data_IF_915754274923
#
_entry.id   IF_915754274923
#
_cell.length_a   1.000
_cell.length_b   1.000
_cell.length_c   1.000
_cell.angle_alpha   90.00
_cell.angle_beta   90.00
_cell.angle_gamma   90.00
#
_symmetry.space_group_name_H-M   'P 1'
#
loop_
_entity.id
_entity.type
_entity.pdbx_description
1 polymer ?
#
# COMPACT_ATOMS: atom_id res chain seq x y z
N UNK A 1 16.00 15.58 27.10
CA UNK A 1 15.44 15.91 25.71
C UNK A 1 17.06 16.16 25.14
N UNK A 2 17.81 14.99 24.65
CA UNK A 2 18.79 15.06 23.40
C UNK A 2 18.37 16.04 21.93
N UNK A 3 19.18 16.94 22.69
CA UNK A 3 19.05 18.45 20.92
C UNK A 3 19.77 17.45 19.78
N UNK A 4 18.18 17.21 19.07
CA UNK A 4 18.08 16.38 17.52
C UNK A 4 19.02 17.19 16.71
N UNK A 5 19.41 18.75 16.74
CA UNK A 5 19.88 19.42 15.81
C UNK A 5 21.82 18.82 16.01
N UNK A 6 22.31 18.78 17.15
CA UNK A 6 23.30 18.82 17.33
C UNK A 6 24.15 17.29 16.74
N UNK A 7 22.96 16.20 16.65
CA UNK A 7 23.62 14.71 15.99
C UNK A 7 24.20 14.91 15.16
N UNK A 8 25.47 13.97 15.11
CA UNK A 8 25.47 13.63 13.44
C UNK A 8 25.05 12.71 12.38
N UNK A 9 25.33 13.02 11.61
CA UNK A 9 24.07 12.03 10.64
C UNK A 9 24.49 10.01 10.83
N UNK A 10 25.56 10.20 11.02
CA UNK A 10 25.77 8.29 11.58
C UNK A 10 24.77 8.42 13.33
N UNK A 11 24.50 9.40 13.90
CA UNK A 11 23.94 8.98 14.99
C UNK A 11 22.21 8.78 14.59
N UNK A 12 22.10 10.09 13.86
CA UNK A 12 20.34 10.22 13.23
C UNK A 12 20.16 8.94 12.54
N UNK A 13 21.16 8.11 11.72
CA UNK A 13 20.67 7.52 10.96
C UNK A 13 20.42 6.31 12.25
N UNK A 14 21.19 5.84 13.28
CA UNK A 14 20.76 5.09 13.84
C UNK A 14 19.88 5.38 14.62
N UNK A 15 19.17 6.60 15.11
CA UNK A 15 18.49 7.12 15.05
C UNK A 15 16.90 6.76 14.82
N UNK A 16 16.92 6.93 13.32
CA UNK A 16 15.49 6.65 12.89
C UNK A 16 15.58 4.85 12.25
N UNK A 17 16.71 4.52 12.28
CA UNK A 17 16.19 2.58 12.38
C UNK A 17 15.83 1.94 14.06
N UNK A 18 15.91 3.27 15.14
CA UNK A 18 14.93 2.67 15.89
C UNK A 18 13.83 3.25 16.45
N UNK A 19 13.53 4.20 15.65
CA UNK A 19 11.97 4.39 14.98
C UNK A 19 11.34 3.14 14.47
N UNK A 20 10.18 2.60 14.85
CA UNK A 20 9.35 1.64 14.76
C UNK A 20 7.96 2.15 14.65
N UNK A 21 7.47 1.12 13.56
CA UNK A 21 6.35 1.28 12.96
C UNK A 21 5.19 1.34 14.87
N UNK A 22 5.68 0.73 15.54
CA UNK A 22 5.53 1.15 17.34
C UNK A 22 5.88 1.94 18.23
N UNK A 23 6.79 2.43 17.80
CA UNK A 23 7.20 3.84 18.60
C UNK A 23 6.19 4.83 18.65
N UNK A 24 5.79 5.33 19.68
CA UNK A 24 5.36 6.55 20.32
C UNK A 24 5.51 7.36 19.45
N UNK A 25 4.40 8.34 19.52
CA UNK A 25 4.09 9.95 18.17
C UNK A 25 5.17 10.94 19.19
N UNK A 26 5.18 11.15 20.38
CA UNK A 26 6.24 11.83 21.06
C UNK A 26 7.62 11.68 20.69
N UNK A 27 8.03 10.44 20.67
CA UNK A 27 9.36 9.64 20.40
C UNK A 27 9.93 10.34 18.95
N UNK A 28 9.01 10.03 17.96
CA UNK A 28 9.24 9.50 16.46
C UNK A 28 9.18 11.43 15.85
N UNK A 29 7.74 11.62 16.02
CA UNK A 29 7.50 13.01 15.33
C UNK A 29 8.26 13.69 15.68
N UNK A 30 9.18 13.81 16.71
CA UNK A 30 10.41 15.21 16.52
C UNK A 30 11.53 15.05 15.56
N UNK A 31 11.79 13.73 15.09
CA UNK A 31 13.12 12.91 14.50
C UNK A 31 12.40 13.32 13.03
N UNK A 32 11.19 12.56 12.78
CA UNK A 32 10.75 12.89 11.78
C UNK A 32 10.39 14.57 11.12
N UNK A 33 9.76 15.32 11.85
CA UNK A 33 10.05 16.77 11.51
C UNK A 33 11.51 17.18 11.21
N UNK A 34 12.03 17.15 12.11
CA UNK A 34 13.98 17.45 12.17
C UNK A 34 13.86 16.76 10.31
N UNK A 35 13.93 15.89 9.83
CA UNK A 35 14.41 15.45 8.55
C UNK A 35 13.51 15.77 7.65
N UNK A 36 12.33 16.09 7.84
CA UNK A 36 11.57 16.98 7.11
C UNK A 36 11.82 18.23 6.83
N UNK A 37 12.67 18.98 7.71
CA UNK A 37 12.57 20.32 8.18
C UNK A 37 13.89 20.31 6.89
N UNK A 38 14.75 19.39 7.64
CA UNK A 38 16.32 19.64 6.39
C UNK A 38 16.62 19.35 4.76
N UNK A 39 15.17 17.87 4.69
CA UNK A 39 15.11 17.82 3.49
C UNK A 39 14.37 19.22 2.35
N UNK A 40 13.37 19.70 3.23
CA UNK A 40 12.36 20.86 2.67
C UNK A 40 13.57 22.18 2.09
N UNK A 41 14.50 22.06 3.05
CA UNK A 41 15.48 23.34 3.00
C UNK A 41 16.44 23.13 1.83
N UNK A 42 16.74 22.01 1.39
CA UNK A 42 17.62 22.07 0.16
C UNK A 42 17.16 20.57 -0.52
N UNK A 43 15.79 20.17 -0.94
CA UNK A 43 15.43 18.87 -1.52
C UNK A 43 15.69 18.46 -2.84
N UNK A 44 16.72 19.26 -3.80
CA UNK A 44 17.40 18.73 -4.20
C UNK A 44 19.20 18.61 -4.34
N UNK A 45 19.07 19.24 -2.61
CA UNK A 45 20.81 19.43 -2.81
C UNK A 45 21.25 17.91 -2.69
N UNK A 46 22.69 17.76 -2.13
CA UNK A 46 23.92 17.18 -2.16
C UNK A 46 23.59 16.17 -0.94
N UNK A 47 23.06 16.57 0.09
CA UNK A 47 22.29 15.94 1.20
C UNK A 47 20.93 15.46 0.86
N UNK A 48 20.07 15.29 -0.16
CA UNK A 48 18.83 15.49 -0.20
C UNK A 48 18.63 13.11 0.06
N UNK A 49 19.63 12.90 -0.49
CA UNK A 49 19.38 11.20 -0.20
C UNK A 49 19.50 10.98 1.35
N UNK A 50 20.37 11.88 2.20
CA UNK A 50 20.19 11.59 3.31
C UNK A 50 18.86 11.86 4.38
N UNK A 51 18.46 12.36 3.85
CA UNK A 51 16.71 13.09 4.47
C UNK A 51 15.75 12.19 4.04
N UNK A 52 15.75 11.46 2.40
CA UNK A 52 14.97 10.57 2.02
C UNK A 52 15.23 9.34 2.54
N UNK A 53 16.34 9.30 3.13
CA UNK A 53 16.47 7.47 3.77
C UNK A 53 15.71 7.91 4.95
N UNK A 54 16.46 8.57 5.69
CA UNK A 54 15.61 9.51 7.14
C UNK A 54 13.99 8.98 7.32
N UNK A 55 13.35 9.62 6.33
CA UNK A 55 12.07 9.75 6.12
C UNK A 55 11.65 7.93 5.56
N UNK A 56 12.48 7.52 4.99
CA UNK A 56 12.18 6.20 4.53
C UNK A 56 11.91 5.02 5.69
N UNK A 57 13.31 5.32 6.09
CA UNK A 57 13.55 4.27 7.78
C UNK A 57 12.15 4.53 8.39
N UNK A 58 11.21 5.66 8.72
CA UNK A 58 10.29 6.19 9.45
C UNK A 58 9.36 5.92 8.86
N UNK A 59 8.67 6.24 7.26
CA UNK A 59 8.11 5.41 6.63
C UNK A 59 6.29 4.63 7.08
N UNK A 60 7.09 3.25 8.19
CA UNK A 60 6.22 2.28 8.88
C UNK A 60 5.37 3.06 10.15
N UNK A 61 5.83 4.12 10.42
CA UNK A 61 5.40 4.98 11.58
C UNK A 61 4.61 5.92 11.16
N UNK A 62 5.24 6.75 10.03
CA UNK A 62 4.03 7.39 9.29
C UNK A 62 2.90 7.05 8.39
N UNK A 63 3.11 6.03 8.08
CA UNK A 63 1.65 5.36 7.32
C UNK A 63 1.24 4.47 8.31
N UNK A 64 1.07 4.22 9.66
CA UNK A 64 0.19 3.66 10.68
C UNK A 64 -0.41 4.76 11.67
N UNK A 65 -0.40 6.26 11.21
CA UNK A 65 -0.98 6.86 11.83
C UNK A 65 -0.26 8.31 12.71
N UNK A 66 0.71 8.30 12.23
CA UNK A 66 1.64 9.65 13.09
C UNK A 66 0.76 10.91 13.47
N UNK A 67 0.98 12.20 14.30
CA UNK A 67 -0.07 13.22 14.18
C UNK A 67 0.23 14.07 12.71
N UNK A 68 -1.02 14.10 12.51
CA UNK A 68 -1.31 14.68 10.98
C UNK A 68 -0.13 16.25 10.67
N UNK A 69 0.18 17.03 11.78
CA UNK A 69 1.64 17.89 11.40
C UNK A 69 3.10 17.07 10.75
N UNK A 70 3.39 15.83 11.76
CA UNK A 70 4.69 15.18 11.24
C UNK A 70 4.19 14.59 9.64
N UNK A 71 2.90 13.74 9.57
CA UNK A 71 2.91 13.19 8.45
C UNK A 71 2.74 14.18 7.24
N UNK A 72 1.96 15.68 7.03
CA UNK A 72 2.43 16.51 6.06
C UNK A 72 3.43 17.09 5.76
N UNK A 73 4.25 17.37 7.15
CA UNK A 73 5.39 18.13 6.70
C UNK A 73 6.64 16.46 6.26
N UNK A 74 6.33 15.71 6.57
CA UNK A 74 7.33 14.59 5.65
C UNK A 74 6.70 14.16 4.21
N UNK A 75 5.40 14.49 4.07
CA UNK A 75 5.04 14.39 2.52
C UNK A 75 5.57 15.47 2.02
N UNK A 76 4.90 16.76 2.40
CA UNK A 76 5.48 18.05 1.62
C UNK A 76 7.03 18.08 0.86
N UNK A 77 7.95 17.58 2.18
CA UNK A 77 9.38 17.73 1.86
C UNK A 77 9.49 16.12 0.83
N UNK A 78 8.92 15.14 0.98
CA UNK A 78 9.58 14.17 0.27
C UNK A 78 8.95 14.37 -1.27
N UNK A 79 7.71 15.34 -1.83
CA UNK A 79 6.95 15.80 -2.84
C UNK A 79 7.84 16.64 -3.19
N UNK A 80 8.59 17.27 -2.75
CA UNK A 80 9.91 18.81 -3.10
C UNK A 80 10.80 17.89 -3.71
N UNK A 81 11.53 16.85 -2.67
CA UNK A 81 12.84 15.75 -3.34
C UNK A 81 12.49 15.47 -4.75
N UNK A 82 11.06 14.75 -4.84
CA UNK A 82 11.15 14.01 -5.70
C UNK A 82 10.73 14.81 -7.58
N UNK A 83 9.95 16.11 -6.91
CA UNK A 83 10.25 17.06 -8.28
C UNK A 83 11.80 17.53 -8.29
N UNK A 84 12.67 18.19 -7.17
CA UNK A 84 13.83 18.65 -7.68
C UNK A 84 14.49 17.93 -8.18
N UNK A 85 15.11 16.72 -7.45
CA UNK A 85 15.70 15.54 -8.02
C UNK A 85 15.14 14.97 -9.41
N UNK A 86 13.96 15.05 -9.87
CA UNK A 86 12.79 14.31 -10.95
C UNK A 86 13.71 15.23 -12.45
N UNK A 87 13.78 16.90 -12.28
CA UNK A 87 14.44 17.52 -12.97
C UNK A 87 15.88 16.64 -13.33
N UNK A 88 16.80 16.43 -13.24
CA UNK A 88 18.15 16.45 -13.23
C UNK A 88 18.28 15.14 -13.89
N UNK A 89 18.08 14.71 -15.25
CA UNK A 89 18.59 13.71 -15.53
C UNK A 89 20.40 13.11 -15.20
N UNK A 90 20.01 12.31 -15.51
CA UNK A 90 21.22 10.92 -15.06
C UNK A 90 21.60 9.98 -16.23
N UNK A 91 22.73 9.80 -16.30
CA UNK A 91 23.10 8.99 -17.47
C UNK A 91 22.66 7.43 -17.35
N UNK A 92 22.62 7.03 -16.29
CA UNK A 92 21.96 5.64 -15.72
C UNK A 92 20.81 5.30 -16.66
N UNK A 93 20.86 3.68 -17.57
CA UNK A 93 19.74 3.21 -17.91
C UNK A 93 18.41 2.57 -17.01
N UNK A 94 19.30 2.55 -16.16
CA UNK A 94 17.96 1.97 -14.84
C UNK A 94 18.65 2.36 -13.29
N UNK A 95 17.96 1.82 -12.27
CA UNK A 95 17.80 2.59 -10.94
C UNK A 95 17.82 1.46 -10.10
N UNK A 96 18.58 1.48 -9.52
CA UNK A 96 18.56 0.05 -7.95
C UNK A 96 17.33 0.26 -7.46
N UNK A 97 16.50 0.67 -7.26
CA UNK A 97 15.09 0.87 -6.71
C UNK A 97 13.98 -0.16 -7.80
N UNK A 98 14.29 0.04 -9.01
CA UNK A 98 13.70 -0.48 -9.84
C UNK A 98 13.50 -2.14 -9.92
N UNK A 99 14.65 -3.09 -9.86
CA UNK A 99 15.09 -3.83 -9.42
C UNK A 99 14.51 -4.12 -8.20
N UNK A 100 14.11 -3.59 -7.30
CA UNK A 100 13.71 -4.08 -5.82
C UNK A 100 12.13 -4.45 -6.11
N UNK A 101 11.53 -4.13 -7.09
CA UNK A 101 10.07 -3.78 -7.19
C UNK A 101 9.55 -5.05 -6.86
N UNK A 102 9.64 -6.41 -7.84
CA UNK A 102 9.63 -7.48 -6.98
C UNK A 102 9.74 -8.58 -6.15
N UNK A 103 10.28 -7.23 -4.90
CA UNK A 103 9.97 -8.01 -3.57
C UNK A 103 9.83 -7.15 -2.52
N UNK A 104 9.37 -5.99 -3.07
CA UNK A 104 8.38 -4.76 -2.77
C UNK A 104 7.43 -4.69 -2.20
N UNK A 105 7.08 -5.17 -0.70
CA UNK A 105 5.54 -4.54 -0.27
C UNK A 105 5.71 -3.17 0.29
N UNK A 106 4.42 -2.84 1.24
CA UNK A 106 4.37 -1.64 1.81
C UNK A 106 5.85 -1.54 3.16
N UNK A 107 6.11 -2.39 3.58
CA UNK A 107 7.55 -2.70 4.50
C UNK A 107 8.48 -2.04 4.11
N UNK A 108 8.29 -0.85 3.15
CA UNK A 108 10.21 -0.42 2.47
C UNK A 108 11.21 -0.20 3.58
N UNK A 109 10.52 0.17 4.53
CA UNK A 109 11.57 0.89 5.52
C UNK A 109 12.51 -0.29 5.94
N UNK A 110 11.75 -1.90 5.66
CA UNK A 110 13.10 -2.83 6.39
C UNK A 110 13.86 -3.20 5.28
N UNK A 111 13.61 -3.01 3.79
CA UNK A 111 14.99 -2.60 2.80
C UNK A 111 16.09 -1.80 3.25
N UNK A 112 17.58 -2.13 3.19
CA UNK A 112 18.42 -1.17 3.46
C UNK A 112 18.73 -0.83 1.67
N UNK A 113 18.13 0.68 1.34
CA UNK A 113 18.11 0.94 0.32
C UNK A 113 19.70 1.83 -0.52
N UNK A 114 21.02 1.58 0.53
CA UNK A 114 22.21 2.17 0.21
C UNK A 114 21.93 3.94 0.62
N UNK A 115 20.90 4.51 0.73
CA UNK A 115 20.82 5.91 0.29
C UNK A 115 22.05 6.42 1.40
N UNK A 116 22.51 6.23 2.43
CA UNK A 116 23.23 7.00 3.76
C UNK A 116 24.51 6.48 3.08
N UNK A 117 25.27 5.33 2.87
CA UNK A 117 26.10 5.11 2.30
C UNK A 117 26.85 5.19 1.17
N UNK A 118 25.71 5.09 -0.16
CA UNK A 118 25.95 4.75 -1.32
C UNK A 118 26.36 3.41 -1.87
N UNK A 119 25.74 2.42 -0.84
CA UNK A 119 26.19 0.69 -0.91
C UNK A 119 25.07 0.23 -0.59
N UNK A 120 24.74 -1.43 -1.76
CA UNK A 120 23.26 -1.85 -1.51
C UNK A 120 23.99 -3.11 -0.73
N UNK A 121 22.78 -3.54 0.03
CA UNK A 121 23.49 -4.63 1.02
C UNK A 121 23.66 -6.16 -0.12
N UNK A 122 24.55 -6.54 -0.45
CA UNK A 122 24.71 -8.15 -0.67
C UNK A 122 24.98 -7.89 -2.35
N UNK A 123 25.08 -9.32 -3.02
CA UNK A 123 26.39 -9.88 -4.21
C UNK A 123 26.84 -9.33 -4.82
N UNK A 124 26.15 -8.09 -5.35
CA UNK A 124 26.45 -7.06 -6.70
C UNK A 124 27.39 -5.95 -5.95
N UNK A 125 28.60 -6.26 -5.61
CA UNK A 125 29.14 -4.89 -5.15
C UNK A 125 29.74 -4.52 -6.23
N UNK A 126 29.28 -4.49 -7.46
CA UNK A 126 29.70 -3.38 -8.81
C UNK A 126 28.67 -2.26 -8.98
N UNK A 127 27.89 -2.04 -8.02
CA UNK A 127 26.69 -1.09 -8.39
C UNK A 127 27.39 0.26 -8.11
N UNK A 128 28.21 1.17 -8.55
CA UNK A 128 28.63 2.37 -8.40
C UNK A 128 27.84 2.92 -7.42
N UNK A 129 28.62 3.87 -6.27
CA UNK A 129 28.07 4.56 -5.21
C UNK A 129 27.33 5.87 -6.00
N UNK A 130 27.99 6.33 -7.41
CA UNK A 130 26.85 7.30 -8.33
C UNK A 130 25.65 6.87 -9.05
N UNK A 131 25.86 5.42 -9.19
CA UNK A 131 24.68 5.21 -9.51
C UNK A 131 23.34 5.15 -8.08
N UNK A 132 23.89 4.42 -7.09
CA UNK A 132 22.77 4.71 -5.89
C UNK A 132 22.70 5.75 -5.39
N UNK A 133 23.24 7.08 -5.62
CA UNK A 133 22.98 7.53 -5.20
C UNK A 133 22.59 9.20 -6.06
N UNK A 134 22.58 8.84 -7.41
CA UNK A 134 22.08 9.48 -8.41
C UNK A 134 20.64 10.35 -8.56
N UNK A 135 20.43 11.10 -8.31
CA UNK A 135 19.10 11.99 -8.70
C UNK A 135 17.82 11.47 -8.71
N UNK A 136 17.87 10.22 -10.09
CA UNK A 136 16.55 9.44 -9.96
C UNK A 136 16.46 8.16 -9.56
N UNK A 137 17.43 7.41 -8.81
CA UNK A 137 17.58 6.58 -7.99
C UNK A 137 17.00 7.30 -6.31
N UNK A 138 17.33 8.17 -6.00
CA UNK A 138 16.69 9.03 -4.61
C UNK A 138 15.32 9.60 -5.12
N UNK A 139 14.72 10.21 -6.07
CA UNK A 139 13.54 10.48 -6.43
C UNK A 139 13.02 8.82 -6.21
N UNK A 140 12.94 7.83 -7.03
CA UNK A 140 12.26 6.84 -6.81
C UNK A 140 12.13 6.41 -5.42
N UNK A 141 13.44 6.18 -4.23
CA UNK A 141 12.68 5.94 -3.32
C UNK A 141 11.47 6.91 -2.76
N UNK A 142 12.21 7.86 -2.74
CA UNK A 142 11.45 9.30 -2.48
C UNK A 142 9.67 8.90 -2.68
N UNK A 143 9.11 8.06 -4.19
CA UNK A 143 7.97 8.61 -4.22
C UNK A 143 7.35 6.88 -3.78
N UNK A 144 8.37 6.01 -3.57
CA UNK A 144 7.96 5.03 -2.89
C UNK A 144 7.38 5.25 -1.67
N UNK A 145 8.19 6.12 -0.99
CA UNK A 145 8.25 6.64 0.38
C UNK A 145 6.40 6.98 1.00
N UNK A 146 6.12 8.30 -0.33
CA UNK A 146 5.12 8.90 -0.63
C UNK A 146 4.16 8.37 -0.61
N UNK A 147 3.85 7.13 -1.61
CA UNK A 147 2.71 6.10 -2.32
C UNK A 147 2.86 4.81 -0.52
N UNK A 148 3.51 4.54 0.36
CA UNK A 148 3.79 3.94 1.74
C UNK A 148 2.59 4.71 2.25
N UNK A 149 3.36 5.75 2.66
CA UNK A 149 2.47 7.21 3.37
C UNK A 149 1.12 7.50 3.06
N UNK A 150 0.74 7.68 1.98
CA UNK A 150 -0.24 8.20 1.39
C UNK A 150 -0.87 7.65 -0.10
N UNK A 151 -0.87 6.29 -0.55
CA UNK A 151 -1.12 5.29 -1.31
C UNK A 151 -2.04 6.26 -2.86
N UNK A 152 -1.60 5.89 -3.96
CA UNK A 152 -2.34 6.24 -5.27
C UNK A 152 -2.26 8.03 -4.72
N UNK A 153 -1.09 8.69 -4.40
CA UNK A 153 -1.06 10.08 -4.60
C UNK A 153 0.45 10.54 -5.68
N UNK A 154 1.10 9.42 -5.83
CA UNK A 154 2.10 9.74 -6.48
C UNK A 154 2.15 8.89 -7.79
N UNK A 155 2.57 9.95 -8.83
CA UNK A 155 3.04 8.78 -10.27
C UNK A 155 4.58 8.20 -10.84
N UNK A 156 4.70 7.43 -11.81
CA UNK A 156 5.86 6.83 -12.06
C UNK A 156 6.44 6.16 -11.07
N UNK A 157 5.69 5.17 -10.35
CA UNK A 157 6.64 4.62 -9.94
C UNK A 157 6.63 2.68 -10.91
N UNK A 158 7.95 2.20 -10.78
CA UNK A 158 7.51 1.25 -11.93
C UNK A 158 6.21 0.15 -11.24
N UNK A 159 5.13 -0.44 -12.28
CA UNK A 159 4.86 -1.73 -12.21
C UNK A 159 5.78 -2.96 -12.00
N UNK A 160 4.60 -3.92 -10.98
CA UNK A 160 5.62 -4.64 -10.90
C UNK A 160 4.80 -5.33 -9.10
N UNK A 161 3.68 -5.76 -9.18
CA UNK A 161 3.57 -6.50 -8.05
C UNK A 161 4.21 -7.83 -7.55
N UNK A 162 4.80 -8.44 -6.34
CA UNK A 162 5.31 -9.05 -5.97
C UNK A 162 4.89 -10.80 -6.29
N UNK A 163 5.89 -11.26 -6.63
CA UNK A 163 5.77 -12.92 -7.06
C UNK A 163 4.36 -13.45 -6.10
N UNK A 164 4.08 -13.17 -5.08
CA UNK A 164 3.62 -13.60 -3.95
C UNK A 164 2.04 -13.40 -4.02
N UNK A 165 2.46 -12.10 -4.17
CA UNK A 165 0.72 -11.04 -4.63
C UNK A 165 0.11 -12.07 -5.99
N UNK A 166 0.67 -12.60 -7.36
CA UNK A 166 0.48 -12.81 -8.21
C UNK A 166 -0.17 -14.13 -8.07
N UNK A 167 0.72 -14.90 -7.26
CA UNK A 167 0.00 -15.82 -7.18
C UNK A 167 -1.46 -16.56 -6.21
N UNK A 168 -1.39 -15.07 -5.34
CA UNK A 168 -2.50 -15.01 -4.69
C UNK A 168 -3.56 -14.71 -5.00
N UNK A 169 -3.81 -14.15 -6.76
CA UNK A 169 -4.41 -12.96 -7.12
C UNK A 169 -5.16 -14.42 -8.40
N UNK A 170 -4.04 -15.41 -8.56
CA UNK A 170 -4.40 -16.08 -9.22
C UNK A 170 -5.52 -17.34 -8.83
N UNK A 171 -4.77 -17.75 -7.73
CA UNK A 171 -5.94 -18.37 -6.08
C UNK A 171 -7.41 -17.64 -6.62
N UNK A 172 -7.33 -16.66 -5.97
CA UNK A 172 -8.55 -16.09 -5.84
C UNK A 172 -9.38 -16.01 -6.78
N UNK A 173 -8.71 -15.65 -8.08
CA UNK A 173 -9.36 -15.73 -9.17
C UNK A 173 -10.36 -16.57 -9.61
N UNK A 174 -9.20 -18.39 -9.35
CA UNK A 174 -10.13 -19.66 -9.81
C UNK A 174 -11.10 -19.21 -8.53
N UNK A 175 -11.07 -19.45 -7.13
CA UNK A 175 -12.33 -19.22 -6.47
C UNK A 175 -12.83 -18.50 -6.83
N UNK A 176 -13.52 -16.90 -7.32
CA UNK A 176 -14.07 -15.94 -7.86
C UNK A 176 -15.21 -16.79 -8.61
N UNK A 177 -14.34 -17.45 -9.72
CA UNK A 177 -14.56 -17.84 -10.80
C UNK A 177 -15.61 -19.08 -10.70
N UNK A 178 -15.61 -19.77 -9.45
CA UNK A 178 -16.28 -21.23 -9.56
C UNK A 178 -15.33 -22.41 -10.32
N UNK A 179 -13.79 -21.91 -10.28
CA UNK A 179 -13.08 -23.17 -10.83
C UNK A 179 -11.47 -23.01 -10.02
N UNK A 180 -12.16 -23.56 -8.57
CA UNK A 180 -10.93 -23.60 -7.59
C UNK A 180 -9.66 -24.61 -7.75
N UNK A 181 -8.79 -24.29 -8.15
CA UNK A 181 -7.30 -25.17 -8.46
C UNK A 181 -7.05 -25.84 -6.42
N UNK A 182 -7.35 -25.15 -5.71
CA UNK A 182 -7.31 -25.90 -4.07
C UNK A 182 -8.28 -25.88 -3.52
N UNK A 183 -8.32 -25.86 -2.34
CA UNK A 183 -9.19 -26.17 -1.12
C UNK A 183 -10.06 -24.77 -0.91
N UNK A 184 -11.35 -24.08 -1.44
CA UNK A 184 -11.42 -22.64 -0.97
C UNK A 184 -11.69 -22.19 0.45
N UNK A 185 -11.73 -23.55 1.58
CA UNK A 185 -12.17 -23.19 2.53
C UNK A 185 -11.31 -23.01 3.55
N UNK A 186 -9.90 -23.21 3.15
CA UNK A 186 -8.18 -23.26 3.77
C UNK A 186 -7.71 -21.96 3.38
N UNK A 187 -7.47 -21.62 2.07
CA UNK A 187 -7.50 -20.37 1.58
C UNK A 187 -8.42 -19.14 2.41
N UNK A 188 -9.39 -19.02 2.39
CA UNK A 188 -10.43 -18.33 2.98
C UNK A 188 -10.35 -17.81 4.81
N UNK A 189 -10.34 -19.08 4.97
CA UNK A 189 -10.01 -18.97 6.26
C UNK A 189 -8.45 -18.29 6.70
N UNK A 190 -7.04 -18.72 5.99
CA UNK A 190 -5.83 -17.98 5.92
C UNK A 190 -6.54 -16.58 5.36
N UNK A 191 -7.00 -16.30 4.60
CA UNK A 191 -6.85 -14.77 3.90
C UNK A 191 -7.72 -14.03 5.35
N UNK A 192 -8.57 -14.49 5.38
CA UNK A 192 -9.66 -14.29 7.08
C UNK A 192 -8.32 -13.92 8.47
N UNK A 193 -7.29 -14.58 8.51
CA UNK A 193 -6.56 -14.14 9.12
C UNK A 193 -4.82 -13.39 8.90
N UNK A 194 -5.21 -13.38 7.76
CA UNK A 194 -3.80 -12.41 7.76
C UNK A 194 -3.49 -10.75 7.23
N UNK A 195 -4.95 -10.76 8.28
CA UNK A 195 -4.55 -8.85 8.45
C UNK A 195 -3.75 -8.72 9.16
N UNK A 196 -2.81 -7.85 8.79
CA UNK A 196 -1.37 -7.29 10.21
C UNK A 196 -2.38 -6.75 11.37
N UNK A 197 -1.31 -6.54 12.64
CA UNK A 197 -2.00 -6.51 13.37
C UNK A 197 -1.91 -4.83 13.46
N UNK A 198 -1.19 -4.02 12.31
CA UNK A 198 -1.14 -2.63 11.95
C UNK A 198 -0.71 -2.69 10.39
N UNK A 199 -1.89 -2.76 9.43
CA UNK A 199 -1.18 -2.34 8.34
C UNK A 199 -1.18 -1.46 8.14
N UNK A 200 -0.60 -0.75 6.94
CA UNK A 200 -0.67 0.47 6.48
C UNK A 200 -2.56 0.87 5.79
N UNK A 201 -2.33 2.20 5.18
CA UNK A 201 -3.43 2.40 4.80
C UNK A 201 -3.55 1.48 3.61
N UNK A 202 -2.43 1.34 2.68
CA UNK A 202 -2.64 0.13 1.52
C UNK A 202 -3.08 -1.14 1.48
N UNK A 203 -2.54 -1.79 2.69
CA UNK A 203 -2.85 -3.17 3.12
C UNK A 203 -4.07 -3.38 3.69
N UNK A 204 -4.79 -2.17 4.46
CA UNK A 204 -6.12 -2.14 4.94
C UNK A 204 -7.00 -2.44 4.06
N UNK A 205 -6.79 -1.21 3.13
CA UNK A 205 -7.50 -1.22 1.77
C UNK A 205 -7.62 -2.38 1.27
N UNK A 206 -6.67 -3.02 0.63
CA UNK A 206 -6.67 -4.23 -0.04
C UNK A 206 -7.45 -5.61 0.79
N UNK A 207 -6.75 -5.99 1.66
CA UNK A 207 -7.67 -6.39 2.53
C UNK A 207 -8.85 -6.70 2.59
N UNK A 208 -9.56 -5.22 3.46
CA UNK A 208 -11.04 -5.68 3.10
C UNK A 208 -11.92 -5.47 1.56
N UNK A 209 -10.95 -4.52 0.50
CA UNK A 209 -11.73 -5.76 -0.78
C UNK A 209 -11.45 -6.69 -1.19
N UNK A 210 -10.32 -7.50 -0.55
CA UNK A 210 -10.22 -8.89 -1.33
C UNK A 210 -11.60 -9.57 0.30
N UNK A 211 -11.56 -9.08 1.07
CA UNK A 211 -12.82 -10.02 1.85
C UNK A 211 -13.88 -10.03 1.04
N UNK A 212 -14.24 -8.69 0.57
CA UNK A 212 -15.38 -8.26 -0.13
C UNK A 212 -15.42 -8.98 -1.61
N UNK A 213 -14.76 -9.12 -2.07
CA UNK A 213 -14.75 -9.54 -3.45
C UNK A 213 -14.92 -11.63 -3.03
N UNK A 214 -14.49 -11.73 -2.21
CA UNK A 214 -14.25 -13.43 -1.59
C UNK A 214 -15.52 -13.89 -1.00
N UNK A 215 -16.57 -12.61 -0.40
CA UNK A 215 -17.55 -13.03 0.49
C UNK A 215 -18.79 -13.33 -0.12
N UNK A 216 -19.09 -13.46 -1.28
CA UNK A 216 -20.03 -14.31 -2.01
C UNK A 216 -20.09 -15.74 -2.32
N UNK A 217 -18.44 -16.19 -2.65
CA UNK A 217 -18.16 -17.65 -2.50
C UNK A 217 -18.57 -18.01 -1.13
N UNK A 218 -17.89 -17.56 -0.17
CA UNK A 218 -17.96 -17.66 1.33
C UNK A 218 -19.65 -17.96 1.70
N UNK A 219 -20.85 -16.90 0.95
CA UNK A 219 -21.76 -17.25 1.34
C UNK A 219 -22.21 -18.27 0.48
N UNK A 220 -21.73 -18.47 -0.34
CA UNK A 220 -22.71 -19.90 -1.28
C UNK A 220 -22.34 -20.93 -0.90
N UNK A 221 -23.67 -22.13 -0.96
CA UNK A 221 -23.43 -23.48 -0.46
C UNK A 221 -22.54 -24.37 -0.63
N UNK A 222 -21.31 -23.54 -1.84
CA UNK A 222 -20.47 -24.71 -2.10
C UNK A 222 -19.33 -24.51 -0.28
N UNK A 223 -19.33 -23.45 0.35
CA UNK A 223 -19.40 -23.62 1.75
C UNK A 223 -19.65 -24.33 2.50
N UNK A 224 -19.47 -25.69 3.23
CA UNK A 224 -20.60 -25.84 4.26
C UNK A 224 -19.81 -25.99 5.77
N UNK A 225 -18.98 -24.97 5.71
CA UNK A 225 -18.25 -25.46 7.20
C UNK A 225 -18.89 -23.88 7.23
N UNK A 226 -19.09 -23.75 8.98
CA UNK A 226 -19.67 -22.44 9.28
C UNK A 226 -18.61 -21.80 9.49
N UNK A 227 -17.09 -22.38 9.69
CA UNK A 227 -16.12 -21.61 10.37
C UNK A 227 -15.41 -20.53 9.33
N UNK A 228 -15.99 -20.50 8.04
CA UNK A 228 -15.38 -19.61 7.21
C UNK A 228 -15.92 -18.68 7.29
N UNK A 229 -16.93 -17.98 6.98
CA UNK A 229 -17.79 -17.22 7.19
C UNK A 229 -18.23 -16.56 8.70
N UNK A 230 -17.95 -17.13 9.82
CA UNK A 230 -17.55 -16.98 10.87
C UNK A 230 -15.88 -15.62 10.81
N UNK A 231 -14.78 -16.39 10.04
CA UNK A 231 -13.58 -16.23 10.45
C UNK A 231 -13.41 -14.95 9.70
N UNK A 232 -14.13 -14.86 8.37
CA UNK A 232 -14.34 -13.22 7.60
C UNK A 232 -14.81 -12.23 8.58
N UNK A 233 -16.21 -12.69 8.96
CA UNK A 233 -16.81 -11.36 9.62
C UNK A 233 -16.20 -10.74 10.78
N UNK A 234 -15.35 -12.04 11.64
CA UNK A 234 -14.33 -11.58 12.85
C UNK A 234 -12.82 -10.88 12.09
N UNK A 235 -12.70 -10.70 10.62
CA UNK A 235 -11.30 -10.02 10.16
C UNK A 235 -12.06 -8.88 9.70
N UNK A 236 -13.36 -8.94 9.00
CA UNK A 236 -13.69 -7.38 8.71
C UNK A 236 -13.80 -6.72 9.78
N UNK A 237 -14.43 -7.02 11.15
CA UNK A 237 -14.56 -6.21 11.88
C UNK A 237 -13.49 -5.96 12.86
N UNK A 238 -12.58 -6.82 12.44
CA UNK A 238 -11.60 -6.32 13.39
C UNK A 238 -10.41 -5.19 12.32
N UNK A 239 -10.32 -5.46 10.81
CA UNK A 239 -9.94 -4.07 9.29
C UNK A 239 -11.02 -2.97 10.41
N UNK A 240 -12.28 -2.64 10.14
CA UNK A 240 -12.65 -2.13 10.24
C UNK A 240 -12.90 -1.25 11.65
N UNK A 241 -11.97 -1.58 12.93
CA UNK A 241 -11.78 -0.92 13.93
C UNK A 241 -10.46 -0.11 13.52
N UNK A 242 -9.91 -0.39 12.44
CA UNK A 242 -8.45 0.20 12.24
C UNK A 242 -8.85 1.12 10.70
N UNK A 243 -10.10 1.58 11.12
CA UNK A 243 -10.50 2.43 9.83
C UNK A 243 -10.34 4.09 10.39
N UNK A 244 -9.84 5.23 9.89
CA UNK A 244 -9.76 6.62 10.21
C UNK A 244 -11.08 7.10 10.47
N UNK A 245 -11.66 7.79 11.32
CA UNK A 245 -12.63 8.79 11.26
C UNK A 245 -12.75 9.66 10.48
N UNK A 246 -13.17 10.41 9.36
CA UNK A 246 -13.23 11.38 8.77
C UNK A 246 -14.46 11.27 7.65
N UNK A 247 -14.60 12.47 7.42
CA UNK A 247 -15.49 12.77 6.13
C UNK A 247 -14.64 12.30 4.97
N UNK A 248 -15.72 11.87 4.21
CA UNK A 248 -15.06 11.67 2.81
C UNK A 248 -15.10 12.66 2.14
N UNK A 249 -13.73 12.98 1.29
CA UNK A 249 -14.26 14.03 0.40
C UNK A 249 -14.33 13.57 -1.00
N UNK A 250 -14.94 12.47 -1.63
CA UNK A 250 -14.98 12.14 -2.80
C UNK A 250 -16.78 12.08 -2.68
N UNK A 251 -16.90 12.52 -4.21
CA UNK A 251 -18.26 13.08 -5.15
C UNK A 251 -19.16 11.46 -4.81
N UNK A 252 -20.36 12.32 -4.75
CA UNK A 252 -21.36 10.79 -5.67
C UNK A 252 -20.25 9.90 -6.75
N UNK A 253 -20.18 8.62 -6.66
CA UNK A 253 -20.08 7.44 -8.14
C UNK A 253 -18.41 8.00 -8.21
N UNK A 254 -17.99 8.73 -7.05
CA UNK A 254 -16.41 8.73 -7.38
C UNK A 254 -15.53 7.42 -6.59
N UNK A 255 -16.48 6.70 -5.91
CA UNK A 255 -15.54 5.93 -5.38
C UNK A 255 -15.35 4.29 -6.36
N UNK A 256 -14.36 3.28 -6.23
CA UNK A 256 -14.86 2.44 -7.33
C UNK A 256 -15.52 1.67 -7.61
N UNK A 257 -16.17 0.48 -8.57
CA UNK A 257 -16.89 -0.36 -8.17
C UNK A 257 -16.17 -1.35 -8.03
N UNK A 258 -16.85 -2.48 -7.22
CA UNK A 258 -16.45 -3.30 -6.85
C UNK A 258 -17.41 -5.19 -7.30
N UNK A 259 -18.40 -4.46 -7.71
CA UNK A 259 -19.32 -5.47 -8.82
C UNK A 259 -18.70 -6.24 -8.88
N UNK A 260 -17.50 -6.53 -10.17
CA UNK A 260 -16.88 -7.62 -10.02
C UNK A 260 -15.75 -8.41 -9.69
N UNK A 261 -16.47 -9.79 -9.16
CA UNK A 261 -15.54 -10.29 -8.14
C UNK A 261 -14.22 -10.25 -8.20
N UNK A 262 -13.97 -10.86 -9.27
CA UNK A 262 -12.55 -11.22 -10.22
C UNK A 262 -11.72 -9.95 -10.31
N UNK A 263 -12.52 -9.24 -10.69
CA UNK A 263 -11.06 -7.75 -10.68
C UNK A 263 -11.06 -7.08 -9.55
N UNK A 264 -12.09 -7.07 -8.08
CA UNK A 264 -12.16 -6.48 -7.16
C UNK A 264 -10.90 -7.64 -6.67
N UNK A 265 -11.21 -9.00 -6.52
CA UNK A 265 -9.56 -9.79 -5.98
C UNK A 265 -8.29 -9.22 -6.58
N UNK A 266 -8.41 -8.76 -7.34
CA UNK A 266 -6.79 -8.92 -8.13
C UNK A 266 -6.66 -7.09 -7.59
N UNK A 267 -7.71 -6.51 -7.71
CA UNK A 267 -7.28 -4.80 -6.69
C UNK A 267 -6.56 -5.50 -5.46
N UNK A 268 -7.91 -6.22 -4.65
CA UNK A 268 -7.47 -6.05 -3.03
C UNK A 268 -6.19 -6.63 -3.02
N UNK A 269 -5.17 -7.43 -4.13
CA UNK A 269 -3.49 -7.59 -3.49
C UNK A 269 -2.77 -6.57 -4.30
N UNK A 270 -2.86 -5.96 -5.21
CA UNK A 270 -2.54 -5.26 -5.91
C UNK A 270 -2.13 -4.01 -5.18
N UNK A 271 -3.82 -3.41 -4.28
CA UNK A 271 -3.67 -2.41 -3.46
C UNK A 271 -2.07 -2.60 -2.02
N UNK A 272 -2.01 -3.74 -2.07
CA UNK A 272 -0.78 -4.70 -0.82
C UNK A 272 0.45 -3.99 -0.89
N UNK A 273 0.86 -3.00 -2.20
CA UNK A 273 2.32 -2.97 -2.60
C UNK A 273 2.36 -1.89 -3.30
N UNK A 274 3.48 -1.06 -3.12
CA UNK A 274 3.50 0.01 -4.44
C UNK A 274 3.67 -0.24 -5.75
N UNK A 275 4.55 -1.35 -6.18
CA UNK A 275 4.21 -1.82 -7.79
C UNK A 275 2.75 -1.97 -8.34
N UNK A 276 2.19 -2.99 -7.36
CA UNK A 276 0.48 -3.44 -7.62
C UNK A 276 -0.11 -2.30 -7.75
N UNK A 277 -0.11 -1.10 -6.52
CA UNK A 277 -0.71 -0.27 -7.03
C UNK A 277 -0.21 1.11 -8.55
N UNK A 278 0.65 1.06 -8.72
CA UNK A 278 1.09 1.40 -9.99
C UNK A 278 0.61 0.25 -10.73
N UNK A 279 0.69 -0.79 -10.94
CA UNK A 279 -0.58 -1.50 -12.14
C UNK A 279 -1.70 -0.84 -11.94
N UNK A 280 -2.27 -0.99 -10.77
CA UNK A 280 -4.07 -0.04 -11.15
C UNK A 280 -3.43 1.20 -11.60
N UNK A 281 -3.23 2.07 -11.53
CA UNK A 281 -2.84 3.78 -11.83
C UNK A 281 -2.71 3.56 -13.35
N UNK A 282 -1.49 2.30 -14.10
CA UNK A 282 -1.32 2.42 -15.26
C UNK A 282 -2.96 1.85 -16.42
N UNK A 283 -3.97 0.80 -15.62
CA UNK A 283 -4.77 0.37 -16.38
C UNK A 283 -5.86 1.40 -16.21
N UNK A 284 -5.81 2.67 -15.14
CA UNK A 284 -6.72 3.80 -15.29
C UNK A 284 -6.08 4.66 -15.99
N UNK A 285 -5.45 4.51 -16.65
CA UNK A 285 -4.37 5.83 -18.19
C UNK A 285 -3.53 6.74 -17.31
N UNK A 286 -3.12 6.03 -16.22
CA UNK A 286 -1.90 6.69 -15.17
C UNK A 286 -0.53 6.32 -16.49
N UNK A 287 -0.95 6.61 -17.85
CA UNK A 287 0.65 6.66 -18.82
C UNK A 287 1.55 7.32 -18.77
N UNK A 288 2.85 6.88 -19.37
CA UNK A 288 4.33 8.34 -18.96
C UNK A 288 4.28 8.95 -20.01
N UNK A 289 3.41 8.60 -21.00
CA UNK A 289 2.78 9.75 -22.23
C UNK A 289 1.80 11.14 -22.01
N UNK A 290 1.60 11.60 -20.75
CA UNK A 290 0.87 13.04 -20.78
C UNK A 290 1.75 13.60 -20.61
N UNK A 291 3.09 14.06 -20.82
CA UNK A 291 3.51 15.41 -20.66
C UNK A 291 3.68 16.14 -22.29
N UNK A 292 3.45 15.67 -23.26
CA UNK A 292 3.66 16.12 -24.67
C UNK A 292 2.61 16.05 -25.42
N UNK A 293 1.36 17.30 -24.17
CA UNK A 293 -0.10 17.62 -24.70
C UNK A 293 0.41 18.88 -25.77
N UNK A 294 1.18 19.04 -26.48
CA UNK A 294 0.70 20.37 -27.80
C UNK A 294 -0.17 19.19 -29.37
N UNK A 295 -1.18 19.78 -28.86
CA UNK A 295 -2.46 19.07 -29.84
C UNK A 295 -3.70 18.28 -29.14
N UNK A 296 -4.53 18.73 -28.24
CA UNK A 296 -5.63 18.36 -28.13
C UNK A 296 -6.81 18.17 -29.68
N UNK A 297 -7.17 17.21 -29.60
CA UNK A 297 -8.05 16.88 -30.70
C UNK A 297 -9.15 15.34 -30.11
N UNK A 298 -9.88 15.44 -29.01
CA UNK A 298 -11.41 15.36 -28.89
C UNK A 298 -11.26 13.18 -28.91
N UNK A 299 -11.24 12.74 -27.84
CA UNK A 299 -11.75 11.83 -27.32
C UNK A 299 -12.37 11.92 -25.70
N UNK A 300 -13.57 11.62 -25.99
CA UNK A 300 -14.58 11.15 -25.16
C UNK A 300 -14.78 10.09 -24.64
N UNK A 301 -13.38 9.96 -24.09
CA UNK A 301 -12.84 8.25 -23.24
C UNK A 301 -12.51 8.79 -21.43
N UNK A 302 -12.99 8.33 -20.52
CA UNK A 302 -12.58 8.86 -19.03
C UNK A 302 -10.95 9.69 -18.76
N UNK A 303 -11.46 10.83 -19.22
CA UNK A 303 -10.25 11.80 -19.30
C UNK A 303 -9.55 11.84 -17.79
N UNK A 304 -8.36 11.67 -17.73
CA UNK A 304 -6.96 12.36 -16.49
C UNK A 304 -7.82 12.47 -15.52
N UNK A 305 -7.72 11.87 -14.47
CA UNK A 305 -8.17 12.14 -13.07
C UNK A 305 -8.90 11.47 -12.14
N UNK A 306 -9.32 9.83 -12.68
CA UNK A 306 -9.71 9.13 -11.32
C UNK A 306 -9.37 8.78 -10.55
N UNK A 307 -9.71 9.68 -9.41
CA UNK A 307 -8.99 9.42 -8.05
C UNK A 307 -9.02 8.22 -7.27
N UNK A 308 -7.92 7.71 -7.69
CA UNK A 308 -7.12 6.26 -7.45
C UNK A 308 -7.21 5.98 -5.92
N UNK A 309 -7.29 7.38 -4.84
CA UNK A 309 -7.09 7.30 -4.14
C UNK A 309 -8.82 6.63 -3.59
N UNK A 310 -9.60 7.37 -3.97
CA UNK A 310 -10.63 6.60 -3.65
C UNK A 310 -10.82 4.85 -3.02
N UNK A 311 -9.91 3.85 -3.11
CA UNK A 311 -9.58 2.62 -3.16
C UNK A 311 -9.64 2.67 -1.47
N UNK A 312 -9.16 3.67 -1.03
CA UNK A 312 -7.93 3.84 0.29
C UNK A 312 -8.84 4.97 0.79
N UNK A 313 -10.15 5.07 0.62
CA UNK A 313 -11.25 6.22 1.46
C UNK A 313 -11.78 5.66 2.43
N UNK A 314 -11.63 5.89 3.98
CA UNK A 314 -12.14 4.92 4.81
C UNK A 314 -14.03 5.16 5.14
N UNK A 315 -14.54 5.89 3.97
CA UNK A 315 -16.05 6.10 4.51
C UNK A 315 -16.60 4.94 2.70
N UNK A 316 -15.50 4.81 2.04
CA UNK A 316 -15.76 3.86 0.77
C UNK A 316 -15.57 2.21 1.29
N UNK A 317 -14.34 1.99 2.12
CA UNK A 317 -14.10 0.99 2.79
C UNK A 317 -14.72 0.66 4.01
N UNK A 318 -15.47 1.30 4.67
CA UNK A 318 -16.53 1.03 5.57
C UNK A 318 -18.06 0.82 5.38
N UNK A 319 -18.41 1.35 4.28
CA UNK A 319 -19.64 1.05 3.40
C UNK A 319 -19.60 -0.47 2.88
N UNK A 320 -18.13 -0.58 2.00
CA UNK A 320 -18.05 -2.03 1.23
C UNK A 320 -17.48 -3.24 2.29
N UNK A 321 -16.93 -2.65 3.63
CA UNK A 321 -17.17 -3.80 4.87
C UNK A 321 -18.57 -3.94 5.30
N UNK A 322 -19.81 -2.59 5.93
CA UNK A 322 -20.62 -3.15 5.70
C UNK A 322 -21.89 -4.22 5.45
N UNK A 323 -21.18 -4.25 3.72
CA UNK A 323 -22.22 -4.72 2.53
C UNK A 323 -21.69 -6.57 2.72
N UNK A 324 -20.25 -6.82 3.02
CA UNK A 324 -19.27 -8.17 3.17
C UNK A 324 -20.31 -8.70 4.64
N UNK A 325 -19.89 -7.58 5.23
CA UNK A 325 -20.56 -8.27 7.10
C UNK A 325 -22.06 -8.68 6.48
N UNK A 326 -22.70 -7.85 5.94
CA UNK A 326 -24.40 -8.37 5.73
C UNK A 326 -24.66 -10.21 5.31
N UNK A 327 -23.63 -9.62 3.92
CA UNK A 327 -23.60 -10.80 2.86
C UNK A 327 -22.76 -12.26 4.14
N UNK A 328 -22.29 -11.80 4.74
CA UNK A 328 -21.53 -13.28 5.68
C UNK A 328 -22.37 -13.54 6.83
N UNK A 329 -23.08 -12.41 7.46
CA UNK A 329 -24.00 -13.27 8.51
C UNK A 329 -24.96 -13.14 7.98
N UNK A 330 -25.94 -13.37 6.79
CA UNK A 330 -26.92 -14.14 6.34
C UNK A 330 -26.39 -15.23 5.59
N UNK A 331 -25.35 -15.81 5.22
CA UNK A 331 -24.98 -17.07 5.44
C UNK A 331 -24.83 -17.74 6.57
N UNK A 332 -24.21 -17.51 8.05
CA UNK A 332 -24.22 -17.68 9.33
C UNK A 332 -25.95 -18.08 9.81
N UNK A 333 -26.78 -17.07 9.52
CA UNK A 333 -28.48 -17.31 9.69
C UNK A 333 -28.71 -18.28 9.05
N UNK A 334 -28.16 -18.46 7.47
CA UNK A 334 -28.61 -20.14 7.29
C UNK A 334 -28.40 -21.21 7.43
N UNK A 335 -27.16 -21.35 7.99
CA UNK A 335 -26.87 -22.79 8.48
C UNK A 335 -27.52 -22.45 10.24
N UNK A 336 -27.76 -21.85 11.08
CA UNK A 336 -28.75 -21.90 11.86
C UNK A 336 -30.12 -22.50 11.96
N UNK A 337 -30.40 -22.26 10.61
CA UNK A 337 -32.04 -22.82 10.35
C UNK A 337 -31.87 -24.16 9.68
N UNK A 338 -30.72 -24.62 9.74
CA UNK A 338 -30.79 -26.13 9.83
C UNK A 338 -31.43 -27.09 10.43
N UNK A 339 -32.87 -28.09 10.00
CA UNK A 339 -33.55 -28.69 11.06
C UNK A 339 -33.20 -29.94 11.32
N UNK A 340 -32.48 -29.82 12.84
CA UNK A 340 -31.64 -31.00 13.39
C UNK A 340 -32.03 -32.68 13.36
N UNK A 341 -33.36 -32.59 12.35
CA UNK A 341 -33.67 -34.56 12.17
C UNK A 341 -33.05 -35.17 11.43
N UNK A 342 -31.86 -35.23 10.98
CA UNK A 342 -30.73 -35.88 10.39
C UNK A 342 -29.66 -36.85 11.28
N UNK A 343 -29.98 -36.48 12.62
CA UNK A 343 -28.46 -36.74 13.18
C UNK A 343 -28.81 -38.18 14.27
N UNK A 344 -29.93 -38.96 13.99
CA UNK A 344 -30.49 -40.64 14.52
C UNK A 344 -30.63 -41.30 13.59
N UNK A 345 -29.78 -41.49 12.48
CA UNK A 345 -29.81 -42.36 11.35
C UNK A 345 -28.50 -42.62 11.04
N UNK A 346 -27.50 -43.46 11.42
CA UNK A 346 -27.28 -44.29 11.23
C UNK A 346 -26.40 -45.30 12.83
#
# INVERSE_FOLDING_TARGET
MTDITDLTVEQLAEAWQRIRDTSPADEADPFVLDCARRLSADPGGEQAHVWVSGLLAMSGHLARRPVREAERAALDALRAAVKELGRRACSHEDHPYESEMDWIEDEIWLGDNGLLTGELPGQDADVDAGKVLCPGNVAGWARLAVDVIAPLTVRRIPVGAPADHQSSISTLSGIVNDYPYCDPHDVLIDEAACLPARPTRGVLAGYLVTMNATCWYAASERITDRSVPASMVKGVEAAVALLEDGPCAHGPGEHPDTGDPDYASQVGYLLRSPGGRAEIAEYDGWDEDGEDGEDGEGGDGPGEDEPLDAWVCPAFLRELASETIGTLRGALAAFDDVPTESRDGA
#
